data_IF_196252787176
#
_entry.id   IF_196252787176
#
_cell.length_a   1.000
_cell.length_b   1.000
_cell.length_c   1.000
_cell.angle_alpha   90.00
_cell.angle_beta   90.00
_cell.angle_gamma   90.00
#
_symmetry.space_group_name_H-M   'P 1'
#
loop_
_entity.id
_entity.type
_entity.pdbx_description
1 polymer ?
#
# COMPACT_ATOMS: atom_id res chain seq x y z
N UNK A 1 -1.97 1.61 29.09
CA UNK A 1 -1.73 2.71 29.48
C UNK A 1 -2.74 3.53 29.59
N UNK A 2 -3.33 3.70 30.43
CA UNK A 2 -4.83 4.60 30.76
C UNK A 2 -4.74 5.87 30.58
N UNK A 3 -5.20 6.44 29.60
CA UNK A 3 -5.34 7.96 29.21
C UNK A 3 -6.43 8.45 29.99
N UNK A 4 -6.44 8.75 31.39
CA UNK A 4 -7.50 9.68 32.13
C UNK A 4 -7.56 11.19 31.63
N UNK A 5 -8.32 11.16 30.44
CA UNK A 5 -8.46 12.19 29.59
C UNK A 5 -9.92 12.79 30.26
N UNK A 6 -10.54 12.20 31.06
CA UNK A 6 -11.59 12.84 31.34
C UNK A 6 -11.87 14.31 32.01
N UNK A 7 -11.17 15.08 32.16
CA UNK A 7 -10.97 16.39 32.48
C UNK A 7 -9.90 17.73 31.36
N UNK A 8 -9.60 17.12 30.46
CA UNK A 8 -8.94 17.67 29.58
C UNK A 8 -9.68 18.75 28.71
N UNK A 9 -10.06 20.40 28.45
CA UNK A 9 -10.63 20.77 27.65
C UNK A 9 -10.29 20.56 26.12
N UNK A 10 -10.64 20.07 25.56
CA UNK A 10 -10.37 20.19 24.22
C UNK A 10 -9.68 21.58 23.60
N UNK A 11 -9.30 20.90 22.83
CA UNK A 11 -8.92 22.64 22.05
C UNK A 11 -8.58 22.45 20.60
N UNK A 12 -8.84 23.66 19.62
CA UNK A 12 -8.45 23.85 18.36
C UNK A 12 -7.82 23.87 17.74
N UNK A 13 -7.14 23.30 16.84
CA UNK A 13 -5.91 23.38 15.82
C UNK A 13 -5.73 24.75 15.52
N UNK A 14 -4.93 25.26 15.90
CA UNK A 14 -4.08 26.53 15.30
C UNK A 14 -3.20 26.65 14.89
N UNK A 15 -2.47 25.33 14.10
CA UNK A 15 -1.43 25.68 13.26
C UNK A 15 -1.62 24.79 11.71
N UNK A 16 -1.19 25.48 11.15
CA UNK A 16 -1.89 24.97 9.64
C UNK A 16 -0.83 24.11 9.26
N UNK A 17 -0.03 23.92 9.60
CA UNK A 17 0.56 22.51 9.12
C UNK A 17 -0.16 21.13 9.60
N UNK A 18 -0.30 21.35 10.83
CA UNK A 18 -1.27 20.27 11.53
C UNK A 18 -2.23 19.83 10.82
N UNK A 19 -2.93 20.90 10.34
CA UNK A 19 -4.41 21.01 10.04
C UNK A 19 -4.26 20.64 8.62
N UNK A 20 -3.41 20.89 7.40
CA UNK A 20 -3.08 20.53 6.35
C UNK A 20 -2.56 18.80 6.58
N UNK A 21 -2.11 18.02 7.47
CA UNK A 21 -1.67 17.05 7.86
C UNK A 21 -2.73 16.34 8.24
N UNK A 22 -3.99 17.06 8.77
CA UNK A 22 -5.24 16.27 9.42
C UNK A 22 -5.99 15.79 8.03
N UNK A 23 -5.69 16.70 6.79
CA UNK A 23 -6.79 16.69 5.76
C UNK A 23 -7.29 14.89 5.38
N UNK A 24 -5.91 14.03 4.99
CA UNK A 24 -6.74 12.86 4.94
C UNK A 24 -6.55 12.04 6.14
N UNK A 25 -6.80 12.20 6.95
CA UNK A 25 -6.86 11.76 8.49
C UNK A 25 -8.56 11.68 8.27
N UNK A 26 -8.51 13.04 8.77
CA UNK A 26 -10.23 13.42 8.63
C UNK A 26 -10.98 13.05 7.59
N UNK A 27 -10.89 13.31 6.28
CA UNK A 27 -11.53 12.41 5.11
C UNK A 27 -11.93 10.71 5.44
N UNK A 28 -10.55 9.93 5.86
CA UNK A 28 -10.70 8.87 6.44
C UNK A 28 -11.78 8.24 7.50
N UNK A 29 -11.40 9.27 8.22
CA UNK A 29 -12.22 9.14 9.64
C UNK A 29 -13.43 9.43 9.03
N UNK A 30 -13.99 10.16 8.88
CA UNK A 30 -15.60 10.39 7.78
C UNK A 30 -16.00 9.16 6.94
N UNK A 31 -15.54 8.27 6.43
CA UNK A 31 -15.39 7.00 5.77
C UNK A 31 -15.61 5.92 6.60
N UNK A 32 -15.76 6.25 7.85
CA UNK A 32 -15.88 5.22 8.49
C UNK A 32 -17.12 4.55 9.42
N UNK A 33 -18.31 5.63 9.16
CA UNK A 33 -19.74 5.45 9.27
C UNK A 33 -20.27 4.32 8.03
N UNK A 34 -19.92 3.93 6.59
CA UNK A 34 -20.11 3.65 6.04
C UNK A 34 -19.23 2.08 6.05
N UNK A 35 -18.39 1.89 6.60
CA UNK A 35 -17.43 1.16 6.87
C UNK A 35 -18.12 0.18 8.16
N UNK A 36 -18.51 0.93 9.20
CA UNK A 36 -19.15 -0.03 10.22
C UNK A 36 -20.41 -0.64 10.09
N UNK A 37 -21.36 0.32 9.41
CA UNK A 37 -22.47 -0.48 8.51
C UNK A 37 -22.42 -1.29 7.72
N UNK A 38 -21.58 -1.43 6.41
CA UNK A 38 -21.44 -2.58 5.73
C UNK A 38 -20.59 -3.53 6.10
N UNK A 39 -20.14 -3.25 7.66
CA UNK A 39 -19.48 -4.96 8.76
C UNK A 39 -20.07 -5.46 9.18
N UNK A 40 -21.19 -4.61 9.83
CA UNK A 40 -22.55 -5.42 10.50
C UNK A 40 -23.46 -7.00 10.42
N UNK A 41 -23.31 -7.34 9.43
CA UNK A 41 -23.04 -8.69 9.27
C UNK A 41 -22.32 -9.16 8.79
N UNK A 42 -21.04 -8.98 9.38
CA UNK A 42 -19.40 -9.95 9.08
C UNK A 42 -19.31 -10.50 10.38
N UNK A 43 -19.88 -10.61 11.60
CA UNK A 43 -19.88 -11.20 12.93
C UNK A 43 -18.52 -11.03 13.32
N UNK A 44 -17.99 -9.76 13.20
CA UNK A 44 -16.73 -9.22 13.67
C UNK A 44 -16.96 -8.22 15.20
N UNK A 45 -16.23 -8.24 15.98
CA UNK A 45 -15.94 -7.31 17.07
C UNK A 45 -16.50 -5.83 16.79
N UNK A 46 -17.64 -5.25 16.66
CA UNK A 46 -17.80 -3.81 15.82
C UNK A 46 -17.03 -2.64 16.74
N UNK A 47 -17.00 -2.68 18.07
CA UNK A 47 -16.43 -1.89 19.20
C UNK A 47 -15.00 -1.39 18.82
N UNK A 48 -14.13 -2.24 18.43
CA UNK A 48 -12.71 -2.02 18.12
C UNK A 48 -12.82 -1.03 16.39
N UNK A 49 -14.05 -1.76 15.34
CA UNK A 49 -13.85 -0.84 14.53
C UNK A 49 -14.39 0.89 14.79
N UNK A 50 -15.34 0.79 15.32
CA UNK A 50 -15.69 1.92 15.91
C UNK A 50 -14.99 3.15 16.95
N UNK A 51 -13.76 2.43 17.53
CA UNK A 51 -12.93 2.62 17.80
C UNK A 51 -11.43 3.39 17.20
N UNK A 52 -11.94 2.93 15.78
CA UNK A 52 -10.64 3.37 14.88
C UNK A 52 -10.23 4.50 14.99
N UNK A 53 -9.30 5.51 14.82
CA UNK A 53 -8.94 6.71 14.67
C UNK A 53 -9.94 7.46 15.64
N UNK A 54 -10.25 7.26 16.30
CA UNK A 54 -10.87 8.32 17.43
C UNK A 54 -9.77 9.11 18.19
N UNK A 55 -8.55 8.35 18.39
CA UNK A 55 -7.50 9.25 18.99
C UNK A 55 -6.29 8.54 18.10
N UNK A 56 -5.48 9.99 17.54
CA UNK A 56 -4.76 9.86 16.51
C UNK A 56 -3.66 10.39 17.76
N UNK A 57 -1.79 10.17 16.98
CA UNK A 57 -0.76 10.95 17.68
C UNK A 57 0.00 11.28 16.32
N UNK A 58 0.27 12.72 16.65
CA UNK A 58 1.51 12.92 15.97
C UNK A 58 2.76 13.35 16.46
N UNK A 59 3.75 13.78 15.79
CA UNK A 59 5.21 14.26 16.38
C UNK A 59 5.24 15.13 15.61
N UNK A 60 5.84 16.09 15.77
CA UNK A 60 6.30 17.68 15.16
C UNK A 60 8.02 17.79 15.32
N UNK A 61 8.80 18.68 14.07
CA UNK A 61 10.08 19.11 14.50
C UNK A 61 9.67 20.37 15.38
N UNK A 62 10.97 20.52 16.14
CA UNK A 62 11.09 21.88 16.73
C UNK A 62 10.01 22.80 16.67
N UNK A 63 10.11 23.49 15.48
CA UNK A 63 9.65 24.36 14.72
C UNK A 63 8.00 24.42 14.56
N UNK A 64 7.40 23.10 14.49
CA UNK A 64 6.45 22.65 14.20
C UNK A 64 5.93 22.85 12.67
N UNK A 65 6.71 22.98 11.91
CA UNK A 65 6.37 23.25 10.06
C UNK A 65 5.99 21.43 9.52
N UNK A 66 6.36 20.29 10.78
CA UNK A 66 6.24 19.10 9.78
C UNK A 66 5.90 18.69 11.12
N UNK A 67 4.77 17.30 10.60
CA UNK A 67 4.55 16.45 10.96
C UNK A 67 4.23 15.19 10.63
N UNK A 68 4.65 14.14 11.48
CA UNK A 68 4.12 12.90 11.27
C UNK A 68 3.18 12.42 12.40
N UNK A 69 2.22 11.52 11.52
CA UNK A 69 1.74 10.43 12.29
C UNK A 69 2.31 9.38 13.08
N UNK A 70 1.97 9.28 14.33
CA UNK A 70 3.15 8.59 15.44
C UNK A 70 2.66 7.50 15.89
N UNK A 71 0.88 7.44 15.87
CA UNK A 71 0.33 6.46 16.54
C UNK A 71 -1.31 6.37 16.42
N UNK A 72 -1.97 6.02 17.30
CA UNK A 72 -2.93 6.11 17.61
C UNK A 72 -3.84 4.11 18.03
N UNK A 73 -5.55 4.52 17.54
CA UNK A 73 -6.30 3.93 18.11
C UNK A 73 -6.74 3.04 16.31
N UNK A 74 -6.11 2.12 15.81
CA UNK A 74 -5.85 1.23 14.41
C UNK A 74 -6.38 0.01 14.88
N UNK A 75 -7.37 -0.38 13.70
CA UNK A 75 -8.19 -1.82 14.00
C UNK A 75 -7.83 -2.59 13.31
N UNK A 76 -6.52 -2.36 12.45
CA UNK A 76 -5.77 -2.91 11.43
C UNK A 76 -6.73 -4.03 10.62
N UNK A 77 -8.04 -3.55 10.37
CA UNK A 77 -8.94 -4.44 9.06
C UNK A 77 -8.43 -3.50 7.89
N UNK A 78 -8.42 -4.73 6.93
CA UNK A 78 -7.62 -4.67 5.56
C UNK A 78 -8.78 -3.79 4.98
N UNK A 79 -10.09 -3.63 5.07
CA UNK A 79 -10.81 -2.95 4.88
C UNK A 79 -10.77 -1.60 5.23
N UNK A 80 -10.82 -1.51 6.64
CA UNK A 80 -11.39 0.20 6.68
C UNK A 80 -10.61 1.23 5.94
N UNK A 81 -11.46 2.22 5.84
CA UNK A 81 -10.65 3.41 5.08
C UNK A 81 -9.12 4.12 5.58
N UNK A 82 -9.51 4.44 7.52
CA UNK A 82 -8.30 4.69 8.07
C UNK A 82 -6.81 3.77 7.56
N UNK A 83 -6.99 2.34 8.01
CA UNK A 83 -6.22 1.45 8.74
C UNK A 83 -5.79 1.31 6.97
N UNK A 84 -6.40 0.75 5.76
CA UNK A 84 -5.42 0.90 4.50
C UNK A 84 -4.77 1.49 4.26
N UNK A 85 -5.25 2.94 4.32
CA UNK A 85 -4.65 4.58 3.98
C UNK A 85 -3.23 4.24 4.30
N UNK A 86 -3.00 4.24 6.20
CA UNK A 86 -2.19 3.93 6.53
C UNK A 86 -1.42 2.69 6.17
N UNK A 87 -1.58 1.81 5.85
CA UNK A 87 -0.56 0.68 5.23
C UNK A 87 -0.57 0.51 4.21
N UNK A 88 -1.00 1.46 2.79
CA UNK A 88 -0.16 1.70 1.50
C UNK A 88 0.56 3.05 1.91
N UNK A 89 0.80 4.18 2.56
CA UNK A 89 1.63 4.55 2.73
C UNK A 89 2.98 4.10 3.51
N UNK A 90 2.75 3.18 4.59
CA UNK A 90 3.78 2.22 4.66
C UNK A 90 4.35 1.56 3.92
N UNK A 91 3.69 0.98 3.41
CA UNK A 91 4.06 -0.25 2.33
C UNK A 91 4.92 0.68 1.05
N UNK A 92 4.43 1.73 0.63
CA UNK A 92 5.34 2.37 -0.01
C UNK A 92 6.45 2.73 -0.18
N UNK A 93 7.15 3.61 1.40
CA UNK A 93 7.88 3.46 1.91
C UNK A 93 9.24 2.20 1.77
N UNK A 94 8.51 1.08 2.72
CA UNK A 94 8.88 -0.10 2.69
C UNK A 94 9.62 -0.54 1.05
N UNK A 95 8.23 -0.35 0.57
CA UNK A 95 9.06 -1.54 -1.17
C UNK A 95 10.41 0.20 -2.06
N UNK A 96 10.03 1.30 -1.31
CA UNK A 96 10.73 2.19 -1.83
C UNK A 96 12.57 2.24 -1.58
N UNK A 97 12.50 1.92 -0.11
CA UNK A 97 13.70 1.35 0.34
C UNK A 97 14.02 0.04 0.05
N UNK A 98 13.30 -1.05 0.39
CA UNK A 98 14.01 -2.10 -0.62
C UNK A 98 14.26 -2.45 -2.03
N UNK A 99 13.14 -1.43 -2.62
CA UNK A 99 13.96 -1.62 -4.50
C UNK A 99 15.06 -0.79 -4.27
N UNK A 100 15.86 0.57 -3.84
CA UNK A 100 16.76 0.88 -4.09
C UNK A 100 17.30 0.02 -3.29
N UNK A 101 17.70 -0.29 -2.00
CA UNK A 101 18.56 -1.56 -1.89
C UNK A 101 19.49 -2.38 -2.54
N UNK A 102 17.98 -3.59 -3.55
CA UNK A 102 18.22 -3.86 -4.45
C UNK A 102 18.97 -3.39 -5.90
N UNK A 103 18.70 -2.35 -6.08
CA UNK A 103 19.33 -1.88 -7.06
C UNK A 103 20.74 -1.37 -6.83
N UNK A 104 21.04 -0.53 -5.62
CA UNK A 104 22.39 -0.65 -5.43
C UNK A 104 23.27 -1.82 -5.16
N UNK A 105 23.26 -2.75 -4.31
CA UNK A 105 23.85 -3.79 -3.90
C UNK A 105 23.82 -4.51 -4.98
N UNK A 106 22.81 -5.43 -5.96
CA UNK A 106 22.83 -5.86 -6.66
C UNK A 106 23.24 -5.41 -8.12
N UNK A 107 22.93 -4.48 -8.08
CA UNK A 107 23.19 -3.68 -9.37
C UNK A 107 22.50 -3.65 -10.30
N UNK A 108 20.93 -4.12 -10.25
CA UNK A 108 19.98 -4.86 -11.32
C UNK A 108 19.52 -3.62 -11.83
N UNK A 109 18.43 -3.91 -13.00
CA UNK A 109 17.96 -3.27 -13.24
C UNK A 109 16.16 -3.66 -12.97
N UNK A 110 15.19 -2.96 -13.39
CA UNK A 110 13.88 -3.34 -13.20
C UNK A 110 12.69 -3.02 -14.43
N UNK A 111 11.88 -4.24 -14.71
CA UNK A 111 10.66 -4.13 -15.46
C UNK A 111 9.63 -3.82 -14.53
N UNK A 112 8.83 -3.12 -14.88
CA UNK A 112 6.78 -3.47 -14.20
C UNK A 112 6.20 -3.68 -15.24
N UNK A 113 5.33 -4.80 -15.23
CA UNK A 113 4.61 -5.96 -15.63
C UNK A 113 3.47 -5.44 -15.11
N UNK A 114 2.28 -5.29 -16.04
CA UNK A 114 0.70 -5.50 -15.78
C UNK A 114 0.10 -6.82 -16.60
N UNK A 115 -0.33 -7.84 -15.89
CA UNK A 115 -1.14 -8.99 -16.15
C UNK A 115 -2.86 -8.91 -15.84
N UNK A 116 -3.64 -8.72 -16.83
CA UNK A 116 -4.97 -8.46 -16.72
C UNK A 116 -5.79 -9.80 -17.18
N UNK A 117 -6.84 -10.06 -16.46
CA UNK A 117 -8.01 -11.07 -16.74
C UNK A 117 -8.86 -10.17 -17.66
N UNK A 118 -10.43 -10.96 -18.08
CA UNK A 118 -11.28 -10.46 -18.49
C UNK A 118 -12.28 -10.15 -17.18
N UNK A 119 -13.08 -9.08 -17.49
CA UNK A 119 -14.24 -8.53 -16.01
C UNK A 119 -14.85 -9.97 -15.82
N UNK A 120 -15.11 -9.92 -14.33
CA UNK A 120 -15.94 -11.18 -13.97
C UNK A 120 -17.17 -10.30 -12.82
N UNK A 121 -18.47 -10.98 -13.09
CA UNK A 121 -19.44 -10.51 -11.82
C UNK A 121 -18.93 -10.91 -10.29
N UNK A 122 -19.63 -10.48 -9.50
CA UNK A 122 -19.25 -10.40 -7.81
C UNK A 122 -18.92 -12.17 -7.91
N UNK A 123 -19.88 -13.06 -8.04
CA UNK A 123 -19.87 -14.65 -7.97
C UNK A 123 -19.07 -15.16 -8.38
N UNK A 124 -18.48 -14.72 -9.66
CA UNK A 124 -16.84 -15.13 -9.68
C UNK A 124 -15.70 -14.98 -9.75
N UNK A 125 -15.99 -13.46 -8.80
CA UNK A 125 -14.49 -13.16 -8.39
C UNK A 125 -13.48 -13.79 -7.82
N UNK A 126 -13.70 -14.25 -6.57
CA UNK A 126 -13.04 -15.53 -6.02
C UNK A 126 -12.27 -16.50 -6.67
N UNK A 127 -13.24 -17.16 -7.64
CA UNK A 127 -12.56 -18.21 -8.22
C UNK A 127 -11.69 -17.59 -9.00
N UNK A 128 -12.04 -16.41 -9.90
CA UNK A 128 -10.75 -15.84 -11.46
C UNK A 128 -9.81 -15.34 -10.50
N UNK A 129 -9.88 -14.97 -8.90
CA UNK A 129 -8.16 -14.42 -8.49
C UNK A 129 -7.71 -15.79 -8.19
N UNK A 130 -8.22 -17.11 -8.02
CA UNK A 130 -7.21 -18.27 -7.63
C UNK A 130 -6.75 -19.04 -9.07
N UNK A 131 -7.76 -19.08 -9.69
CA UNK A 131 -7.71 -19.33 -11.09
C UNK A 131 -6.42 -18.30 -11.58
N UNK A 132 -6.61 -16.96 -11.54
CA UNK A 132 -5.12 -15.87 -11.88
C UNK A 132 -3.84 -16.15 -11.04
N UNK A 133 -4.09 -16.64 -10.02
CA UNK A 133 -3.10 -17.01 -9.18
C UNK A 133 -2.08 -18.18 -9.92
N UNK A 134 -2.60 -19.14 -10.06
CA UNK A 134 -2.49 -20.73 -10.39
C UNK A 134 -2.18 -20.52 -12.29
N UNK A 135 -3.02 -18.96 -12.79
CA UNK A 135 -2.04 -18.89 -13.55
C UNK A 135 -0.93 -18.31 -13.74
N UNK A 136 -0.18 -17.26 -12.76
CA UNK A 136 0.78 -16.22 -13.00
C UNK A 136 2.29 -17.36 -12.30
N UNK A 137 1.49 -18.53 -11.55
CA UNK A 137 2.49 -19.39 -11.57
C UNK A 137 2.72 -20.56 -12.52
N UNK A 138 1.95 -20.56 -13.37
CA UNK A 138 2.31 -21.44 -14.81
C UNK A 138 3.19 -20.25 -15.66
N UNK A 139 2.86 -18.77 -15.60
CA UNK A 139 4.01 -18.08 -16.52
C UNK A 139 5.45 -17.68 -16.00
N UNK A 140 5.47 -18.10 -14.65
CA UNK A 140 6.92 -17.57 -14.10
C UNK A 140 7.70 -18.96 -13.97
N UNK A 141 7.37 -20.14 -14.15
CA UNK A 141 7.97 -21.27 -14.51
C UNK A 141 8.27 -21.47 -15.54
N UNK A 142 7.47 -20.60 -16.84
CA UNK A 142 8.22 -20.77 -17.89
C UNK A 142 9.89 -20.90 -18.12
N UNK A 143 10.62 -21.74 -19.37
CA UNK A 143 11.77 -21.35 -19.10
C UNK A 143 12.48 -19.84 -19.70
N UNK A 144 11.29 -18.72 -20.29
CA UNK A 144 11.57 -17.60 -20.75
C UNK A 144 11.63 -16.69 -19.45
N UNK A 145 10.67 -16.53 -18.74
CA UNK A 145 10.58 -15.96 -17.50
C UNK A 145 11.78 -16.46 -16.61
N UNK A 146 12.31 -17.71 -16.44
CA UNK A 146 13.70 -18.41 -15.30
C UNK A 146 14.69 -17.86 -15.92
N UNK A 147 14.64 -16.71 -17.31
CA UNK A 147 16.08 -16.72 -17.98
C UNK A 147 16.62 -15.24 -17.67
N UNK A 148 15.48 -14.90 -17.18
CA UNK A 148 15.87 -13.12 -16.65
C UNK A 148 15.51 -13.04 -15.22
N UNK A 149 14.25 -13.44 -14.89
CA UNK A 149 13.81 -13.45 -13.68
C UNK A 149 15.00 -13.64 -12.55
N UNK A 150 15.11 -12.56 -11.78
CA UNK A 150 15.67 -12.31 -10.51
C UNK A 150 15.20 -12.54 -9.56
N UNK A 151 14.03 -12.02 -9.63
CA UNK A 151 12.74 -11.90 -8.32
C UNK A 151 11.81 -10.72 -8.55
N UNK A 152 10.91 -10.88 -7.71
CA UNK A 152 9.58 -10.19 -8.09
C UNK A 152 8.89 -9.78 -6.93
N UNK A 153 7.81 -8.16 -7.04
CA UNK A 153 6.96 -7.78 -5.99
C UNK A 153 5.55 -8.10 -7.03
N UNK A 154 4.49 -8.43 -6.70
CA UNK A 154 3.75 -8.58 -7.27
C UNK A 154 2.49 -7.92 -6.41
N UNK A 155 1.75 -7.11 -6.99
CA UNK A 155 0.46 -6.70 -6.19
C UNK A 155 -0.95 -7.09 -7.35
N UNK A 156 -2.36 -7.44 -5.71
CA UNK A 156 -3.33 -7.98 -6.75
C UNK A 156 -3.97 -6.34 -6.42
N UNK A 157 -4.28 -6.13 -7.66
CA UNK A 157 -5.66 -4.95 -7.40
C UNK A 157 -6.60 -5.55 -8.64
N UNK A 158 -7.94 -5.07 -7.99
CA UNK A 158 -9.03 -5.28 -8.65
C UNK A 158 -9.93 -4.00 -8.73
N UNK A 159 -10.16 -3.65 -9.96
CA UNK A 159 -11.55 -1.92 -10.14
C UNK A 159 -12.53 -2.75 -10.14
N UNK A 160 -13.60 -2.02 -9.87
CA UNK A 160 -14.90 -1.93 -10.22
C UNK A 160 -15.29 -1.61 -11.10
N UNK A 161 -16.45 -1.59 -12.16
CA UNK A 161 -17.13 -0.77 -13.24
C UNK A 161 -18.28 -0.63 -12.90
N UNK A 162 -18.97 0.51 -12.77
CA UNK A 162 -20.49 0.57 -12.10
C UNK A 162 -21.27 0.66 -13.49
N UNK A 163 -21.11 0.72 -14.34
CA UNK A 163 -21.76 0.67 -15.65
C UNK A 163 -22.12 -0.74 -15.95
N UNK A 164 -21.16 -1.36 -16.01
CA UNK A 164 -21.00 -2.65 -16.01
C UNK A 164 -21.61 -4.02 -14.59
N UNK A 165 -21.51 -3.54 -14.03
CA UNK A 165 -21.62 -4.07 -12.16
C UNK A 165 -20.40 -5.16 -12.81
N UNK A 166 -19.08 -4.93 -13.29
CA UNK A 166 -18.33 -6.14 -13.01
C UNK A 166 -17.08 -5.32 -12.00
N UNK A 167 -15.83 -6.81 -12.28
CA UNK A 167 -14.76 -6.77 -11.50
C UNK A 167 -13.41 -6.99 -11.94
N UNK A 168 -12.57 -6.25 -12.14
CA UNK A 168 -11.44 -6.33 -13.27
C UNK A 168 -10.24 -7.07 -12.06
N UNK A 169 -9.78 -7.88 -12.40
CA UNK A 169 -8.67 -8.24 -11.48
C UNK A 169 -7.28 -8.11 -12.24
N UNK A 170 -6.26 -7.39 -11.61
CA UNK A 170 -4.95 -7.67 -12.44
C UNK A 170 -3.62 -7.46 -11.28
N UNK A 171 -2.70 -7.94 -11.85
CA UNK A 171 -1.53 -8.02 -11.22
C UNK A 171 -0.55 -7.02 -11.69
N UNK A 172 0.04 -5.78 -11.07
CA UNK A 172 1.14 -5.17 -10.90
C UNK A 172 2.39 -5.53 -10.19
N UNK A 173 3.70 -5.65 -11.34
CA UNK A 173 4.52 -6.40 -10.43
C UNK A 173 5.57 -5.58 -10.97
N UNK A 174 7.05 -5.44 -10.30
CA UNK A 174 8.26 -5.23 -10.48
C UNK A 174 8.91 -6.27 -10.32
N UNK A 175 9.59 -6.60 -11.37
CA UNK A 175 10.74 -7.72 -11.76
C UNK A 175 12.28 -7.23 -12.01
N UNK A 176 12.80 -7.74 -10.92
CA UNK A 176 14.10 -7.62 -11.31
C UNK A 176 15.15 -8.42 -12.16
N UNK A 177 15.77 -7.64 -13.18
CA UNK A 177 16.47 -7.89 -14.34
C UNK A 177 18.25 -7.87 -14.24
N UNK A 178 19.02 -8.35 -14.70
CA UNK A 178 20.30 -7.40 -15.09
C UNK A 178 20.33 -6.96 -16.37
N UNK A 179 21.08 -5.83 -16.16
CA UNK A 179 20.82 -4.92 -16.76
C UNK A 179 21.01 -4.82 -18.08
N UNK A 180 21.99 -5.71 -18.37
CA UNK A 180 21.78 -6.32 -20.39
C UNK A 180 20.72 -7.00 -20.47
N UNK A 181 19.68 -6.83 -19.73
CA UNK A 181 18.49 -7.85 -20.20
C UNK A 181 18.09 -6.50 -21.69
N UNK A 182 17.82 -5.35 -20.93
CA UNK A 182 17.30 -4.81 -22.30
C UNK A 182 17.69 -4.97 -23.64
N UNK A 183 19.03 -5.31 -23.81
CA UNK A 183 19.87 -5.58 -25.35
C UNK A 183 19.99 -7.19 -25.23
N UNK A 184 19.75 -8.14 -24.78
CA UNK A 184 19.91 -9.56 -24.34
C UNK A 184 18.92 -10.29 -25.80
N UNK A 185 19.19 -11.73 -25.78
CA UNK A 185 17.69 -12.48 -26.66
C UNK A 185 16.73 -12.84 -26.12
N UNK A 186 17.19 -12.68 -24.38
CA UNK A 186 15.83 -12.87 -23.13
C UNK A 186 15.02 -11.53 -23.35
N UNK A 187 14.99 -10.67 -23.78
CA UNK A 187 13.96 -9.40 -24.32
C UNK A 187 12.81 -9.80 -24.33
N UNK A 188 11.93 -9.30 -23.46
CA UNK A 188 10.25 -9.83 -23.58
C UNK A 188 9.59 -9.03 -24.34
N UNK A 189 9.04 -9.04 -25.63
CA UNK A 189 8.21 -7.70 -26.06
C UNK A 189 6.81 -8.33 -25.65
N UNK A 190 5.65 -7.08 -25.18
CA UNK A 190 4.47 -7.28 -25.00
C UNK A 190 3.67 -8.18 -25.85
N UNK A 191 3.92 -8.47 -26.96
CA UNK A 191 3.24 -9.79 -28.04
C UNK A 191 3.77 -11.00 -27.43
N UNK A 192 4.76 -10.98 -26.94
CA UNK A 192 5.16 -12.20 -26.75
C UNK A 192 4.92 -12.60 -25.25
N UNK A 193 4.73 -11.29 -24.34
CA UNK A 193 4.25 -11.61 -23.18
C UNK A 193 2.62 -12.16 -22.94
N UNK A 194 2.07 -11.58 -24.11
CA UNK A 194 0.37 -11.84 -24.26
C UNK A 194 0.60 -13.44 -24.75
N UNK A 195 0.99 -13.76 -25.30
CA UNK A 195 0.99 -15.28 -25.81
C UNK A 195 1.02 -16.30 -24.85
N UNK A 196 2.22 -16.20 -24.20
CA UNK A 196 2.81 -16.56 -22.82
C UNK A 196 1.58 -16.65 -21.64
N UNK A 197 1.20 -15.42 -21.59
CA UNK A 197 0.01 -15.01 -20.74
C UNK A 197 -1.66 -15.62 -21.32
N UNK A 198 -1.65 -15.45 -22.37
CA UNK A 198 -2.97 -16.53 -22.92
C UNK A 198 -2.95 -18.04 -22.61
N UNK A 199 -1.45 -18.68 -22.86
CA UNK A 199 -1.47 -20.23 -22.62
C UNK A 199 -1.20 -20.25 -21.24
N UNK A 200 -0.94 -19.62 -20.24
CA UNK A 200 -0.96 -19.50 -19.30
C UNK A 200 -1.49 -19.54 -18.57
N UNK A 201 -3.13 -18.85 -18.29
CA UNK A 201 -4.11 -18.60 -18.36
C UNK A 201 -5.24 -19.35 -19.15
N UNK A 202 -4.75 -20.13 -20.02
CA UNK A 202 -5.69 -20.90 -21.39
C UNK A 202 -6.78 -20.02 -21.93
N UNK A 203 -6.84 -19.08 -21.97
CA UNK A 203 -7.76 -18.22 -22.51
C UNK A 203 -7.25 -17.39 -23.53
N UNK A 204 -7.70 -17.30 -24.75
CA UNK A 204 -7.22 -16.86 -25.90
C UNK A 204 -7.61 -15.83 -26.38
N UNK A 205 -8.63 -15.17 -25.09
CA UNK A 205 -9.76 -13.56 -24.98
C UNK A 205 -8.64 -12.95 -24.25
N UNK A 206 -7.57 -13.10 -23.88
CA UNK A 206 -6.81 -11.60 -23.09
C UNK A 206 -6.14 -11.37 -23.99
N UNK A 207 -6.73 -9.71 -24.28
CA UNK A 207 -6.21 -9.03 -25.29
C UNK A 207 -4.83 -7.95 -24.51
N UNK A 208 -4.38 -7.79 -23.51
CA UNK A 208 -3.79 -6.87 -22.94
C UNK A 208 -2.86 -6.92 -21.90
N UNK A 209 -1.83 -7.23 -21.95
CA UNK A 209 -0.63 -6.77 -20.98
C UNK A 209 -0.18 -5.67 -20.70
N UNK A 210 0.40 -5.06 -20.33
CA UNK A 210 2.06 -4.66 -20.42
C UNK A 210 3.31 -4.63 -19.70
N UNK A 211 4.42 -4.42 -20.38
CA UNK A 211 5.30 -4.45 -19.70
C UNK A 211 7.08 -3.32 -20.28
N UNK A 212 6.79 -2.96 -19.81
CA UNK A 212 8.12 -1.44 -19.55
C UNK A 212 8.89 -1.47 -18.65
N UNK A 213 10.21 -0.84 -18.91
CA UNK A 213 11.27 -0.60 -18.18
C UNK A 213 10.44 0.08 -16.76
N UNK A 214 11.28 -0.26 -15.46
CA UNK A 214 11.00 0.58 -14.63
C UNK A 214 11.55 1.47 -13.95
N UNK A 215 11.58 3.22 -14.18
CA UNK A 215 12.90 3.91 -13.77
C UNK A 215 12.79 4.19 -12.41
N UNK A 216 13.71 4.37 -11.57
CA UNK A 216 13.42 4.66 -10.12
C UNK A 216 13.41 6.22 -9.82
N UNK A 217 13.47 6.77 -11.18
CA UNK A 217 13.30 8.56 -10.83
C UNK A 217 11.51 8.80 -11.08
N UNK A 218 11.07 7.59 -11.37
CA UNK A 218 9.59 7.28 -11.93
C UNK A 218 8.76 6.89 -10.44
N UNK A 219 8.72 7.33 -8.91
CA UNK A 219 8.26 6.66 -8.32
C UNK A 219 6.63 6.36 -8.52
N UNK A 220 6.54 6.76 -9.29
CA UNK A 220 4.55 6.40 -9.72
C UNK A 220 4.60 4.94 -9.98
N UNK A 221 5.30 3.86 -10.38
CA UNK A 221 4.73 2.67 -10.85
C UNK A 221 5.09 1.84 -9.58
N UNK A 222 6.45 2.38 -8.65
CA UNK A 222 6.09 2.00 -6.69
C UNK A 222 5.20 1.93 -6.33
N UNK A 223 4.60 3.62 -6.54
CA UNK A 223 3.23 3.72 -5.48
C UNK A 223 2.31 2.70 -6.23
N UNK A 224 2.25 2.27 -7.64
CA UNK A 224 0.88 1.55 -8.10
C UNK A 224 1.34 -0.05 -7.69
N UNK A 225 2.23 -0.21 -6.50
CA UNK A 225 2.39 -1.42 -5.70
C UNK A 225 1.54 -1.47 -4.46
N UNK A 226 1.75 0.10 -3.87
CA UNK A 226 1.46 0.18 -2.44
C UNK A 226 0.45 0.53 -2.35
N UNK A 227 -0.54 1.30 -3.42
CA UNK A 227 -1.88 1.77 -3.50
C UNK A 227 -3.08 0.32 -3.01
N UNK A 228 -3.99 1.00 -2.39
CA UNK A 228 -4.64 0.02 -2.25
C UNK A 228 -5.06 -1.02 -3.26
N UNK A 229 -5.80 -1.97 -2.85
CA UNK A 229 -6.36 -3.31 -4.13
C UNK A 229 -7.51 -3.23 -4.28
N UNK A 230 -8.12 -2.62 -4.06
CA UNK A 230 -9.81 -1.29 -4.78
C UNK A 230 -9.68 -0.15 -4.05
N UNK A 231 -10.10 0.59 -4.93
CA UNK A 231 -9.72 1.96 -4.45
C UNK A 231 -11.26 2.36 -4.00
N UNK A 232 -10.84 3.10 -3.25
CA UNK A 232 -11.68 3.23 -1.73
C UNK A 232 -13.16 3.66 -1.91
N UNK A 233 -13.09 4.72 -3.56
CA UNK A 233 -14.31 5.40 -4.15
C UNK A 233 -15.40 4.14 -4.16
N UNK A 234 -14.57 3.39 -5.35
CA UNK A 234 -15.30 2.03 -5.60
C UNK A 234 -16.00 0.97 -4.28
N UNK A 235 -14.92 1.13 -3.76
CA UNK A 235 -15.23 -0.09 -2.65
C UNK A 235 -16.02 0.49 -1.68
N UNK A 236 -16.65 1.35 -1.11
CA UNK A 236 -17.55 2.20 -0.57
C UNK A 236 -18.99 2.81 -1.36
N UNK A 237 -18.78 2.82 -1.83
CA UNK A 237 -19.84 3.05 -3.69
C UNK A 237 -21.34 2.15 -3.33
N UNK A 238 -21.27 1.02 -2.50
CA UNK A 238 -22.40 0.47 -2.28
C UNK A 238 -22.24 -0.90 -0.93
N UNK A 239 -22.86 -1.22 -0.64
CA UNK A 239 -23.10 -2.48 0.48
C UNK A 239 -22.74 -4.02 -0.54
N UNK A 240 -23.41 -3.87 -1.76
CA UNK A 240 -23.44 -4.89 -2.54
C UNK A 240 -21.74 -4.98 -3.66
N UNK A 241 -21.31 -3.77 -3.81
CA UNK A 241 -20.10 -3.63 -4.31
C UNK A 241 -18.76 -4.13 -2.95
N UNK A 242 -19.06 -3.72 -1.76
CA UNK A 242 -18.39 -3.79 -0.43
C UNK A 242 -17.86 -5.59 -0.77
N UNK A 243 -19.76 -5.98 -0.43
CA UNK A 243 -19.22 -7.48 0.14
C UNK A 243 -18.55 -8.40 -1.24
N UNK A 244 -19.09 -7.88 -2.55
CA UNK A 244 -18.12 -8.47 -3.38
C UNK A 244 -16.30 -8.13 -3.02
N UNK A 245 -16.20 -6.67 -3.09
CA UNK A 245 -14.57 -6.87 -2.73
C UNK A 245 -13.95 -7.76 -1.56
N UNK A 246 -15.20 -7.78 -0.71
CA UNK A 246 -14.48 -8.55 0.71
C UNK A 246 -15.00 -9.50 0.28
N UNK A 247 -15.76 -10.55 -0.02
CA UNK A 247 -15.70 -12.44 -0.52
C UNK A 247 -14.63 -12.47 -1.36
N UNK A 248 -14.24 -11.63 -2.49
CA UNK A 248 -13.38 -11.51 -3.19
C UNK A 248 -11.69 -11.79 -2.58
N UNK A 249 -11.78 -10.35 -2.07
CA UNK A 249 -10.12 -10.21 -1.30
C UNK A 249 -10.01 -10.85 0.29
N UNK A 250 -11.23 -11.28 0.74
CA UNK A 250 -11.05 -11.86 2.17
C UNK A 250 -9.53 -13.21 2.32
N UNK A 251 -8.78 -12.84 2.96
CA UNK A 251 -7.87 -14.14 3.73
C UNK A 251 -6.61 -13.83 2.25
N UNK A 252 -6.88 -13.35 0.84
CA UNK A 252 -5.97 -13.34 0.19
C UNK A 252 -4.95 -12.49 0.39
N UNK A 253 -3.23 -12.93 -0.44
CA UNK A 253 -2.39 -12.35 -0.44
C UNK A 253 -2.17 -11.36 -1.50
N UNK A 254 -2.09 -10.37 -1.18
CA UNK A 254 -2.05 -9.36 -1.73
C UNK A 254 -1.04 -8.31 -2.74
N UNK A 255 -0.01 -8.25 -1.49
CA UNK A 255 1.40 -8.50 -1.99
C UNK A 255 2.35 -9.11 -1.75
N UNK A 256 3.01 -9.80 -2.83
CA UNK A 256 3.96 -11.23 -2.58
C UNK A 256 5.77 -10.72 -3.11
N UNK A 257 6.19 -11.20 -2.54
CA UNK A 257 7.95 -10.97 -2.24
C UNK A 257 8.65 -12.25 -3.29
N UNK A 258 9.21 -12.19 -4.34
CA UNK A 258 9.93 -13.73 -4.44
C UNK A 258 11.58 -12.91 -4.88
N UNK A 259 12.26 -14.55 -4.92
CA UNK A 259 14.07 -14.28 -5.15
C UNK A 259 14.05 -12.80 -4.23
N UNK A 260 15.16 -12.35 -5.25
CA UNK A 260 16.14 -11.35 -4.38
C UNK A 260 15.35 -10.50 -3.85
N UNK A 261 13.86 -10.26 -3.99
CA UNK A 261 13.31 -9.19 -2.82
C UNK A 261 12.83 -9.53 -1.45
N UNK A 262 12.32 -10.85 -1.53
CA UNK A 262 12.28 -11.79 -0.30
C UNK A 262 13.69 -11.66 0.34
N UNK A 263 14.23 -12.19 -0.43
CA UNK A 263 15.65 -12.29 0.44
C UNK A 263 15.94 -10.60 1.39
N UNK A 264 16.44 -9.59 0.56
CA UNK A 264 16.58 -8.41 1.29
C UNK A 264 15.55 -7.67 1.91
N UNK A 265 14.19 -8.05 1.73
CA UNK A 265 13.04 -7.82 2.75
C UNK A 265 13.74 -8.67 4.05
N UNK A 266 13.79 -9.54 4.15
CA UNK A 266 14.14 -10.51 5.58
C UNK A 266 15.53 -10.21 6.05
N UNK A 267 16.04 -9.26 5.23
CA UNK A 267 17.91 -9.08 5.32
C UNK A 267 17.96 -7.45 6.27
N UNK A 268 16.53 -6.98 5.80
CA UNK A 268 16.22 -5.31 6.41
C UNK A 268 15.39 -5.71 7.55
N UNK A 269 14.43 -6.66 7.27
CA UNK A 269 13.32 -6.74 8.75
C UNK A 269 14.61 -7.18 9.63
N UNK A 270 15.36 -8.03 9.65
CA UNK A 270 16.58 -8.24 10.89
C UNK A 270 17.45 -7.41 11.38
N UNK A 271 17.97 -6.05 10.34
CA UNK A 271 18.63 -5.21 10.68
C UNK A 271 20.28 -5.50 10.04
N UNK A 272 20.20 -6.71 9.53
CA UNK A 272 21.65 -6.68 8.77
C UNK A 272 21.65 -6.15 7.91
N UNK A 273 21.13 -5.38 7.11
CA UNK A 273 20.55 -4.21 5.94
C UNK A 273 20.18 -3.18 6.51
N UNK A 274 20.69 -1.85 6.46
CA UNK A 274 20.69 -0.57 7.23
C UNK A 274 19.95 0.24 5.64
N UNK A 275 18.30 0.60 5.25
CA UNK A 275 18.53 1.16 3.76
C UNK A 275 18.64 2.48 3.71
N UNK A 276 19.40 3.31 4.97
CA UNK A 276 19.25 4.83 5.42
C UNK A 276 21.25 4.66 4.89
N UNK A 277 21.45 3.08 5.12
CA UNK A 277 23.17 3.58 4.65
C UNK A 277 23.42 4.07 3.17
N UNK A 278 22.12 3.22 2.26
CA UNK A 278 22.47 2.97 0.94
C UNK A 278 21.39 3.99 -0.03
N UNK A 279 20.48 4.61 1.21
CA UNK A 279 19.67 5.74 0.27
C UNK A 279 20.67 7.15 1.16
N UNK A 280 21.51 7.46 -0.32
CA UNK A 280 21.54 9.02 0.08
C UNK A 280 20.61 9.71 0.33
N UNK A 281 19.75 9.80 1.35
CA UNK A 281 18.66 10.82 1.49
C UNK A 281 19.58 11.87 1.96
N UNK A 282 19.85 12.80 1.53
CA UNK A 282 20.21 14.04 1.24
C UNK A 282 18.63 15.22 1.27
N UNK A 283 18.08 14.40 2.14
CA UNK A 283 16.98 15.32 2.23
C UNK A 283 17.03 14.98 3.76
N UNK A 284 17.29 16.35 4.72
CA UNK A 284 17.20 16.72 5.79
C UNK A 284 16.64 15.85 6.79
N UNK A 285 16.93 14.82 7.50
CA UNK A 285 16.54 14.65 8.60
C UNK A 285 16.32 15.00 9.92
N UNK A 286 14.98 15.91 9.64
CA UNK A 286 14.48 16.43 11.23
C UNK A 286 14.31 15.18 12.04
N UNK A 287 14.43 15.62 13.35
CA UNK A 287 14.44 15.28 14.46
C UNK A 287 12.83 15.46 15.22
N UNK A 288 12.00 14.54 15.27
CA UNK A 288 11.10 15.09 15.83
C UNK A 288 11.14 15.45 17.65
N UNK A 289 10.67 16.09 17.93
CA UNK A 289 10.67 16.92 19.47
C UNK A 289 9.42 17.26 20.42
N UNK A 290 8.24 17.47 19.81
CA UNK A 290 6.86 17.45 20.49
C UNK A 290 6.15 16.15 19.72
N UNK A 291 5.15 15.98 20.84
CA UNK A 291 3.90 15.31 20.71
C UNK A 291 2.88 15.77 20.70
N UNK A 292 1.84 15.35 19.61
CA UNK A 292 0.77 15.84 20.07
C UNK A 292 -0.80 14.54 20.14
N UNK A 293 -1.31 14.77 20.83
CA UNK A 293 -2.54 13.90 21.25
C UNK A 293 -3.97 14.69 20.76
N UNK A 294 -4.54 14.01 19.32
CA UNK A 294 -5.76 14.52 18.81
C UNK A 294 -6.88 13.41 19.44
N UNK A 295 -7.91 13.77 19.51
CA UNK A 295 -8.92 13.25 19.58
C UNK A 295 -10.17 13.65 18.96
N UNK A 296 -11.06 12.07 18.05
CA UNK A 296 -12.32 13.26 17.16
C UNK A 296 -13.47 13.39 18.27
N UNK A 297 -13.76 14.71 17.32
CA UNK A 297 -15.21 14.80 18.03
C UNK A 297 -15.95 15.77 17.13
N UNK A 298 -17.36 15.83 16.88
CA UNK A 298 -18.12 16.06 15.99
C UNK A 298 -17.30 16.40 14.46
N UNK A 299 -16.96 15.08 13.78
CA UNK A 299 -16.17 15.63 12.40
C UNK A 299 -14.71 16.75 12.65
N UNK A 300 -14.71 16.52 13.51
CA UNK A 300 -13.07 17.22 13.20
C UNK A 300 -11.98 16.65 14.69
N UNK A 301 -11.20 16.59 14.51
CA UNK A 301 -10.04 16.34 15.54
C UNK A 301 -9.74 17.52 16.40
N UNK A 302 -9.66 17.30 17.06
CA UNK A 302 -8.92 18.46 18.63
C UNK A 302 -7.65 17.93 19.22
N UNK A 303 -6.94 19.01 19.83
CA UNK A 303 -6.11 18.42 20.28
C UNK A 303 -6.51 18.79 21.82
N UNK A 304 -6.06 17.41 22.09
CA UNK A 304 -6.71 16.93 23.74
C UNK A 304 -4.92 16.93 24.69
N UNK A 305 -3.96 17.12 24.22
CA UNK A 305 -2.84 17.28 24.63
C UNK A 305 -1.99 17.59 23.62
N UNK A 306 0.05 18.37 24.35
CA UNK A 306 0.67 18.96 23.63
C UNK A 306 2.32 18.66 24.87
N UNK A 307 2.86 17.88 24.09
CA UNK A 307 4.07 17.89 25.14
C UNK A 307 5.27 17.27 24.68
N UNK A 308 6.85 17.97 25.25
CA UNK A 308 7.67 17.98 24.73
C UNK A 308 8.36 16.41 24.51
N UNK A 309 8.72 15.86 23.73
CA UNK A 309 9.47 14.29 23.74
C UNK A 309 10.24 14.18 24.11
N UNK A 310 10.24 13.29 24.82
CA UNK A 310 12.15 12.68 25.54
C UNK A 310 13.02 12.41 24.65
N UNK A 311 13.95 12.46 25.06
CA UNK A 311 15.04 12.58 23.45
C UNK A 311 15.24 10.65 23.47
N UNK A 312 14.99 9.94 24.15
CA UNK A 312 14.91 8.79 23.51
C UNK A 312 13.76 7.70 23.09
N UNK A 313 12.72 8.86 22.51
CA UNK A 313 11.44 8.83 21.86
C UNK A 313 11.53 9.28 20.63
N UNK A 314 12.86 10.06 20.65
CA UNK A 314 12.66 10.74 19.15
C UNK A 314 13.41 10.32 17.88
N UNK A 315 12.81 10.51 16.70
CA UNK A 315 12.63 9.71 15.56
C UNK A 315 13.52 10.85 14.74
N UNK A 316 13.91 10.54 13.97
CA UNK A 316 14.41 11.04 12.45
C UNK A 316 13.10 10.43 11.99
N UNK A 317 12.64 11.48 10.99
CA UNK A 317 12.04 10.85 9.47
C UNK A 317 12.40 11.82 8.19
N UNK A 318 11.80 11.19 7.35
CA UNK A 318 12.50 11.67 5.94
C UNK A 318 11.31 12.36 5.06
N UNK A 319 11.84 13.45 4.82
CA UNK A 319 10.86 14.46 4.25
C UNK A 319 10.29 14.26 2.62
N UNK A 320 10.17 12.35 2.58
CA UNK A 320 9.76 12.71 1.49
C UNK A 320 7.85 12.41 1.35
N UNK A 321 7.05 13.15 1.11
CA UNK A 321 5.84 13.66 0.42
C UNK A 321 5.21 12.53 -0.49
N UNK A 322 4.99 10.95 0.01
CA UNK A 322 4.02 10.69 -0.55
C UNK A 322 2.78 10.66 -0.49
N UNK A 323 1.87 11.07 -1.51
CA UNK A 323 0.73 11.46 -1.75
C UNK A 323 0.17 9.81 -2.33
N UNK A 324 -0.55 9.42 -1.30
CA UNK A 324 -1.35 8.47 -2.61
C UNK A 324 -2.80 8.93 -1.58
N UNK A 325 -3.66 8.91 -2.90
CA UNK A 325 -4.80 8.95 -3.02
C UNK A 325 -5.55 7.77 -2.75
#
# INVERSE_FOLDING_TARGET
>A
MDFNTKNKKLQPIGNKNLEECLNKPTEKKLMMSDFIEFMEDKNLKLDRLKECGNFIKFQSSEDKTKFILAGGNFCNNRFCPFCSWLKAKRTAFELLELIKVVEYTEKLAFIFITLTVPNVSREKLREEIECFNKSFKRLFETKEFKAFNKGFIRKLEITYNEERNDYHPHFHLVVAVNKSYFTSRDYMSKRRLLELWQRATRNPNITQVDIKPCRMDTIKQVMELATYSAKQGDLYSSKEVFDGFYEGLFRKKLLVYNGIFKEYKKKIDIGEVDPTQVIELNQLLEETTKEFYLQWEKDNYLIADERELPEERRKKFYNLKIDID
#
